data_IF_066705865746
#
_entry.id   IF_066705865746
#
_cell.length_a   1.000
_cell.length_b   1.000
_cell.length_c   1.000
_cell.angle_alpha   90.00
_cell.angle_beta   90.00
_cell.angle_gamma   90.00
#
_symmetry.space_group_name_H-M   'P 1'
#
loop_
_entity.id
_entity.type
_entity.pdbx_description
1 polymer ?
#
# COMPACT_ATOMS: atom_id res chain seq x y z
N UNK A 1 2.50 7.49 -14.03
CA UNK A 1 1.24 8.83 -13.98
C UNK A 1 0.29 8.50 -15.36
N UNK A 2 0.93 9.43 -16.31
CA UNK A 2 0.26 9.57 -17.65
C UNK A 2 -0.37 8.64 -18.06
N UNK A 3 0.07 7.56 -18.28
CA UNK A 3 -0.27 6.18 -18.99
C UNK A 3 -1.16 5.76 -17.96
N UNK A 4 -0.78 6.14 -16.66
CA UNK A 4 -2.43 5.18 -15.83
C UNK A 4 -3.42 6.23 -16.22
N UNK A 5 -3.57 7.12 -16.35
CA UNK A 5 -4.65 8.66 -17.01
C UNK A 5 -5.26 8.02 -18.15
N UNK A 6 -4.28 7.72 -19.37
CA UNK A 6 -4.65 7.30 -20.29
C UNK A 6 -5.35 6.02 -20.51
N UNK A 7 -4.78 5.32 -19.87
CA UNK A 7 -5.57 3.63 -19.76
C UNK A 7 -7.21 3.49 -18.92
N UNK A 8 -6.78 4.27 -17.74
CA UNK A 8 -8.06 4.31 -17.49
C UNK A 8 -9.51 5.29 -17.89
N UNK A 9 -8.95 6.11 -18.56
CA UNK A 9 -9.61 7.13 -19.56
C UNK A 9 -10.57 5.95 -20.92
N UNK A 10 -9.14 5.29 -21.40
CA UNK A 10 -9.77 4.31 -22.56
C UNK A 10 -10.91 3.05 -22.22
N UNK A 11 -10.92 2.97 -20.89
CA UNK A 11 -11.84 1.86 -20.46
C UNK A 11 -12.78 2.25 -19.14
N UNK A 12 -12.73 3.72 -19.18
CA UNK A 12 -13.68 4.07 -18.39
C UNK A 12 -14.30 4.04 -16.75
N UNK A 13 -12.63 3.72 -16.46
CA UNK A 13 -12.56 3.91 -15.56
C UNK A 13 -12.16 5.05 -14.26
N UNK A 14 -12.52 5.26 -12.95
CA UNK A 14 -11.96 6.17 -11.98
C UNK A 14 -11.04 6.43 -12.22
N UNK A 15 -10.04 7.04 -11.94
CA UNK A 15 -8.33 7.33 -12.09
C UNK A 15 -7.78 7.02 -10.74
N UNK A 16 -8.15 6.16 -10.51
CA UNK A 16 -7.63 6.09 -8.70
C UNK A 16 -6.29 5.69 -8.50
N UNK A 17 -5.86 5.10 -9.39
CA UNK A 17 -4.68 4.12 -9.43
C UNK A 17 -3.54 4.95 -9.63
N UNK A 18 -3.85 6.08 -10.85
CA UNK A 18 -2.91 7.16 -11.17
C UNK A 18 -2.83 8.23 -10.20
N UNK A 19 -4.00 8.67 -9.20
CA UNK A 19 -3.84 9.42 -8.06
C UNK A 19 -3.14 8.85 -6.80
N UNK A 20 -2.96 7.21 -6.47
CA UNK A 20 -2.31 6.88 -5.40
C UNK A 20 -0.87 6.40 -5.78
N UNK A 21 -0.66 6.64 -7.04
CA UNK A 21 0.58 6.85 -7.78
C UNK A 21 1.02 7.55 -7.52
N UNK A 22 0.68 9.41 -7.06
CA UNK A 22 1.59 10.28 -6.59
C UNK A 22 2.37 10.09 -5.50
N UNK A 23 2.01 9.01 -4.49
CA UNK A 23 3.08 8.35 -3.82
C UNK A 23 4.37 8.49 -3.65
N UNK A 24 4.66 7.65 -4.41
CA UNK A 24 6.02 6.73 -5.34
C UNK A 24 6.60 7.96 -6.07
N UNK A 25 6.04 9.06 -6.79
CA UNK A 25 6.54 10.20 -7.47
C UNK A 25 6.92 10.93 -6.74
N UNK A 26 6.21 11.32 -5.47
CA UNK A 26 6.63 12.43 -4.49
C UNK A 26 7.84 11.75 -3.36
N UNK A 27 8.22 10.26 -3.16
CA UNK A 27 9.20 9.94 -2.38
C UNK A 27 10.17 10.35 -3.37
N UNK A 28 10.49 9.47 -4.61
CA UNK A 28 11.43 9.88 -6.02
C UNK A 28 11.94 11.04 -5.69
N UNK A 29 10.81 12.45 -6.16
CA UNK A 29 10.90 13.61 -6.12
C UNK A 29 12.08 14.31 -5.16
N UNK A 30 11.36 13.65 -3.99
CA UNK A 30 11.57 14.53 -2.67
C UNK A 30 12.90 14.16 -2.34
N UNK A 31 13.65 12.65 -2.42
CA UNK A 31 14.84 12.12 -2.32
C UNK A 31 15.68 12.41 -3.09
N UNK A 32 15.64 11.94 -4.60
CA UNK A 32 16.35 12.37 -5.76
C UNK A 32 16.59 13.50 -6.21
N UNK A 33 15.93 14.12 -6.00
CA UNK A 33 15.93 15.53 -6.62
C UNK A 33 16.20 17.04 -5.47
N UNK A 34 15.02 16.89 -4.83
CA UNK A 34 14.95 17.93 -3.62
C UNK A 34 16.10 17.78 -2.69
N UNK A 35 15.82 16.75 -2.04
CA UNK A 35 17.22 16.65 -1.06
C UNK A 35 18.68 17.14 -1.60
N UNK A 36 19.11 16.37 -2.51
CA UNK A 36 20.48 16.82 -2.70
C UNK A 36 20.72 18.27 -3.50
N UNK A 37 19.03 18.70 -4.25
CA UNK A 37 19.19 20.04 -4.73
C UNK A 37 19.43 21.24 -3.31
N UNK A 38 19.15 20.55 -2.04
CA UNK A 38 18.84 21.17 -0.64
C UNK A 38 20.47 21.13 -0.31
N UNK A 39 21.52 20.15 -0.80
CA UNK A 39 22.73 19.90 -0.28
C UNK A 39 23.48 20.96 -1.21
N UNK A 40 24.80 20.66 -1.05
CA UNK A 40 26.09 21.21 -1.65
C UNK A 40 26.26 20.64 -3.07
N UNK A 41 25.39 19.19 -3.11
CA UNK A 41 25.48 18.74 -4.50
C UNK A 41 25.04 17.35 -5.02
N UNK A 42 24.68 16.81 -5.92
CA UNK A 42 24.01 15.47 -6.17
C UNK A 42 25.08 14.17 -5.48
N UNK A 43 26.33 14.21 -4.80
CA UNK A 43 26.72 13.39 -4.35
C UNK A 43 26.58 13.30 -2.98
N UNK A 44 25.43 13.73 -2.35
CA UNK A 44 24.14 13.88 -1.28
C UNK A 44 23.51 12.66 -1.62
N UNK A 45 22.80 12.83 -2.90
CA UNK A 45 21.78 11.93 -3.39
C UNK A 45 21.92 10.07 -2.72
N UNK A 46 20.62 9.39 -2.78
CA UNK A 46 21.34 7.91 -2.50
C UNK A 46 21.55 7.80 -3.76
N UNK A 47 22.83 6.62 -4.16
CA UNK A 47 23.18 6.15 -5.01
C UNK A 47 22.82 5.25 -5.37
N UNK A 48 22.23 5.01 -6.36
CA UNK A 48 21.83 3.29 -7.06
C UNK A 48 22.17 2.15 -6.85
N UNK A 49 21.83 1.45 -5.51
CA UNK A 49 22.33 0.08 -5.17
C UNK A 49 22.29 -0.26 -3.72
N UNK A 50 21.99 -1.56 -3.47
CA UNK A 50 21.50 -1.63 -2.18
C UNK A 50 22.27 -1.51 -1.31
N UNK A 51 23.61 -1.69 -1.41
CA UNK A 51 24.17 -0.87 -0.16
C UNK A 51 24.74 0.46 -0.25
N UNK A 52 24.69 0.85 -0.71
CA UNK A 52 24.56 2.43 -1.14
C UNK A 52 22.98 2.90 -0.28
N UNK A 53 21.61 2.65 -0.65
CA UNK A 53 20.61 3.01 0.22
C UNK A 53 20.90 2.66 1.62
N UNK A 54 21.35 1.71 2.07
CA UNK A 54 21.50 1.13 3.57
C UNK A 54 22.36 2.36 4.10
N UNK A 55 23.82 2.49 3.18
CA UNK A 55 24.58 3.83 3.93
C UNK A 55 23.75 5.37 3.71
N UNK A 56 23.17 5.12 2.92
CA UNK A 56 21.94 6.88 2.81
C UNK A 56 21.06 6.79 4.07
N UNK A 57 20.45 5.69 4.66
CA UNK A 57 19.39 5.45 6.01
C UNK A 57 20.49 5.86 7.02
N UNK A 58 21.51 4.95 7.10
CA UNK A 58 22.41 5.84 8.37
C UNK A 58 22.95 6.99 8.42
N UNK A 59 23.59 7.57 7.38
CA UNK A 59 23.98 8.69 7.09
C UNK A 59 22.81 10.18 7.52
N UNK A 60 21.24 9.47 6.97
CA UNK A 60 19.95 10.38 6.99
C UNK A 60 20.15 10.22 9.08
N UNK A 61 20.16 8.87 9.98
CA UNK A 61 20.51 9.02 11.26
C UNK A 61 20.91 9.22 12.14
N UNK A 62 22.74 9.40 11.04
CA UNK A 62 23.59 10.73 12.02
C UNK A 62 23.52 11.59 11.81
N UNK A 63 23.22 11.94 10.66
CA UNK A 63 23.27 13.52 10.24
C UNK A 63 21.67 14.05 10.33
N UNK A 64 20.81 13.57 10.28
CA UNK A 64 19.69 14.10 10.42
C UNK A 64 18.86 13.54 12.09
N UNK A 65 19.04 12.90 11.92
CA UNK A 65 18.40 12.03 13.78
C UNK A 65 17.32 11.62 12.91
N UNK A 66 16.81 11.68 11.61
CA UNK A 66 15.97 11.47 11.18
C UNK A 66 14.82 10.29 11.61
N UNK A 67 14.77 9.18 12.67
CA UNK A 67 13.79 8.56 13.77
C UNK A 67 12.96 9.73 14.33
N UNK A 68 13.30 10.64 14.43
CA UNK A 68 12.89 11.26 15.24
C UNK A 68 11.64 13.07 14.74
N UNK A 69 12.09 12.63 13.47
CA UNK A 69 11.28 13.53 12.69
C UNK A 69 9.91 13.06 12.85
N UNK A 70 8.79 13.92 12.59
CA UNK A 70 7.16 12.93 12.66
C UNK A 70 6.37 13.09 11.59
N UNK A 71 7.24 13.47 10.52
CA UNK A 71 6.72 13.16 9.11
C UNK A 71 7.47 11.95 8.63
N UNK A 72 8.75 11.61 9.23
CA UNK A 72 8.91 10.07 9.25
C UNK A 72 8.52 9.34 9.78
N UNK A 73 7.74 9.29 11.21
CA UNK A 73 6.94 8.60 11.55
C UNK A 73 5.76 8.26 11.23
N UNK A 74 4.93 9.25 10.62
CA UNK A 74 4.00 9.28 9.76
C UNK A 74 4.24 8.23 8.35
N UNK A 75 4.89 8.62 7.64
CA UNK A 75 5.46 7.46 6.39
C UNK A 75 5.30 6.10 7.25
N UNK A 76 5.84 5.94 8.18
CA UNK A 76 6.48 4.44 9.02
C UNK A 76 4.95 4.37 9.09
N UNK A 77 4.00 4.99 9.84
CA UNK A 77 2.72 4.29 10.07
C UNK A 77 1.92 4.16 8.98
N UNK A 78 2.33 4.91 7.64
CA UNK A 78 1.01 4.27 6.86
C UNK A 78 1.84 3.27 5.94
N UNK A 79 3.27 3.13 5.80
CA UNK A 79 4.02 1.82 5.39
C UNK A 79 3.08 0.53 6.48
N UNK A 80 3.44 0.97 7.47
CA UNK A 80 3.21 -0.51 8.49
C UNK A 80 1.74 -0.74 8.51
N UNK A 81 0.52 0.63 8.64
CA UNK A 81 -0.28 0.41 8.73
C UNK A 81 -1.00 -0.31 7.43
N UNK A 82 -0.16 0.26 6.18
CA UNK A 82 -1.02 -0.48 4.75
C UNK A 82 -0.72 -2.25 4.49
N UNK A 83 0.37 -2.73 5.01
CA UNK A 83 0.78 -3.98 5.27
C UNK A 83 0.12 -4.56 5.76
N UNK A 84 -0.52 -4.13 7.11
CA UNK A 84 -1.66 -4.50 8.40
C UNK A 84 -2.30 -4.49 7.83
N UNK A 85 -3.24 -3.70 6.72
CA UNK A 85 -4.65 -3.74 6.04
C UNK A 85 -4.66 -4.68 4.55
N UNK A 86 -3.60 -4.63 4.52
CA UNK A 86 -3.17 -5.60 3.47
C UNK A 86 -3.63 -7.20 3.56
N UNK A 87 -3.10 -7.52 5.07
CA UNK A 87 -2.55 -8.84 5.88
C UNK A 87 -4.30 -9.06 5.75
N UNK A 88 -4.79 -7.90 6.53
CA UNK A 88 -6.01 -8.49 7.21
C UNK A 88 -7.52 -8.44 6.85
N UNK A 89 -6.99 -7.79 5.39
CA UNK A 89 -8.23 -7.95 4.36
C UNK A 89 -8.25 -8.86 3.71
N UNK A 90 -6.89 -9.44 3.37
CA UNK A 90 -6.92 -10.85 2.81
C UNK A 90 -7.30 -11.87 3.10
N UNK A 91 -6.58 -11.96 4.62
CA UNK A 91 -6.77 -12.77 5.17
C UNK A 91 -8.57 -12.78 5.82
N UNK A 92 -9.33 -11.70 5.64
CA UNK A 92 -10.42 -11.83 6.20
C UNK A 92 -11.77 -12.15 5.47
N UNK A 93 -11.48 -11.99 4.10
CA UNK A 93 -12.06 -12.74 2.73
C UNK A 93 -11.42 -13.91 2.72
N UNK A 94 -10.69 -14.34 2.54
CA UNK A 94 -9.92 -15.89 2.41
C UNK A 94 -10.78 -16.61 3.63
N UNK A 95 -11.05 -16.23 5.27
CA UNK A 95 -11.66 -17.08 6.19
C UNK A 95 -13.10 -16.43 5.89
N UNK A 96 -13.70 -15.74 4.79
CA UNK A 96 -15.74 -15.46 5.12
C UNK A 96 -15.48 -16.31 3.44
N UNK A 97 -15.44 -16.41 2.99
CA UNK A 97 -15.92 -16.99 1.82
C UNK A 97 -16.86 -18.02 1.79
N UNK A 98 -18.15 -17.86 1.13
CA UNK A 98 -19.14 -18.77 0.63
C UNK A 98 -18.34 -19.95 -0.18
N UNK A 99 -19.08 -21.33 0.55
CA UNK A 99 -18.57 -22.55 -0.17
C UNK A 99 -19.52 -22.52 -1.50
N UNK A 100 -19.13 -21.85 -2.72
CA UNK A 100 -19.26 -22.23 -3.85
C UNK A 100 -18.87 -23.31 -4.49
N UNK A 101 -18.56 -24.30 -3.98
CA UNK A 101 -18.36 -25.24 -4.70
C UNK A 101 -17.48 -26.36 -4.05
N UNK A 102 -17.50 -27.93 -4.53
CA UNK A 102 -17.38 -28.96 -3.58
C UNK A 102 -15.64 -29.32 -3.46
N UNK A 103 -15.04 -28.76 -3.84
CA UNK A 103 -13.72 -28.61 -3.99
C UNK A 103 -12.22 -28.08 -2.64
N UNK A 104 -12.42 -28.97 -2.26
CA UNK A 104 -11.08 -28.65 -0.95
C UNK A 104 -10.31 -27.44 -1.05
N UNK A 105 -10.24 -27.37 -2.40
CA UNK A 105 -9.34 -25.63 -2.67
C UNK A 105 -10.55 -25.34 -3.42
N UNK A 106 -10.75 -24.00 -2.47
CA UNK A 106 -11.51 -23.07 -3.17
C UNK A 106 -11.65 -21.87 -4.46
N UNK A 107 -10.21 -22.09 -5.22
CA UNK A 107 -9.71 -21.00 -5.98
C UNK A 107 -10.89 -21.05 -7.06
N UNK A 108 -11.19 -22.43 -7.34
CA UNK A 108 -11.87 -22.67 -8.45
C UNK A 108 -13.43 -22.30 -8.19
N UNK A 109 -13.89 -22.43 -7.05
CA UNK A 109 -15.13 -21.65 -6.79
C UNK A 109 -15.27 -20.28 -7.19
N UNK A 110 -14.75 -19.56 -7.87
CA UNK A 110 -14.87 -18.08 -8.11
C UNK A 110 -14.92 -18.14 -9.92
N UNK A 111 -15.50 -17.32 -10.40
CA UNK A 111 -16.11 -16.56 -11.27
C UNK A 111 -15.97 -15.26 -11.76
N UNK A 112 -15.20 -14.41 -12.46
CA UNK A 112 -14.80 -12.91 -12.81
C UNK A 112 -16.49 -12.19 -13.37
N UNK A 113 -17.32 -12.98 -13.77
CA UNK A 113 -18.44 -12.67 -14.09
C UNK A 113 -19.47 -12.70 -13.33
N UNK A 114 -18.92 -13.54 -12.27
CA UNK A 114 -20.80 -13.41 -11.72
C UNK A 114 -20.84 -12.29 -10.24
N UNK A 115 -22.43 -12.25 -10.17
CA UNK A 115 -22.53 -10.96 -9.88
C UNK A 115 -22.70 -10.85 -7.94
N UNK A 116 -22.43 -12.33 -7.58
CA UNK A 116 -22.60 -12.29 -6.30
C UNK A 116 -21.55 -11.77 -5.61
N UNK A 117 -21.44 -11.70 -4.51
CA UNK A 117 -20.31 -11.16 -3.56
C UNK A 117 -19.50 -12.87 -3.18
N UNK A 118 -18.20 -12.78 -3.23
CA UNK A 118 -17.64 -14.30 -3.14
C UNK A 118 -17.58 -14.15 -1.49
N UNK A 119 -17.47 -13.47 -0.64
CA UNK A 119 -17.29 -13.43 1.24
C UNK A 119 -18.53 -12.92 1.63
N UNK A 120 -18.75 -13.30 2.85
CA UNK A 120 -19.72 -12.64 3.52
C UNK A 120 -19.20 -11.60 4.31
N UNK A 121 -19.56 -10.47 3.95
CA UNK A 121 -19.06 -8.90 4.73
C UNK A 121 -19.99 -8.91 5.97
N UNK A 122 -21.15 -9.77 6.17
CA UNK A 122 -21.79 -9.94 7.16
C UNK A 122 -20.89 -10.49 8.59
N UNK A 123 -20.41 -11.55 8.18
CA UNK A 123 -19.81 -12.70 8.76
C UNK A 123 -18.53 -11.67 9.13
N UNK A 124 -18.01 -11.24 8.22
CA UNK A 124 -16.76 -10.65 8.47
C UNK A 124 -17.01 -9.39 9.37
N UNK A 125 -18.05 -8.99 9.26
CA UNK A 125 -18.42 -7.18 10.14
C UNK A 125 -18.62 -7.90 11.78
N UNK A 126 -19.03 -9.03 11.87
CA UNK A 126 -19.42 -9.64 12.83
C UNK A 126 -18.27 -9.87 14.01
N UNK A 127 -17.59 -10.92 12.85
CA UNK A 127 -16.04 -10.99 13.82
C UNK A 127 -15.35 -10.04 14.10
N UNK A 128 -14.99 -8.81 13.33
CA UNK A 128 -14.10 -8.01 13.47
C UNK A 128 -14.86 -6.80 14.76
N UNK A 129 -15.87 -6.93 14.72
CA UNK A 129 -16.69 -6.25 15.64
C UNK A 129 -16.99 -6.42 17.47
N UNK A 130 -16.82 -8.03 17.02
CA UNK A 130 -16.40 -8.95 18.25
C UNK A 130 -14.92 -8.99 19.03
N UNK A 131 -13.87 -9.23 17.83
CA UNK A 131 -12.56 -9.03 18.39
C UNK A 131 -11.97 -7.68 18.31
N UNK A 132 -12.16 -7.10 17.62
CA UNK A 132 -11.77 -5.60 17.64
C UNK A 132 -12.28 -4.37 18.01
N UNK A 133 -14.00 -4.32 18.94
CA UNK A 133 -15.06 -3.37 18.85
C UNK A 133 -15.17 -2.86 18.23
N UNK A 134 -14.40 -2.76 16.35
CA UNK A 134 -14.53 -1.68 15.58
C UNK A 134 -14.95 -2.51 13.93
N UNK A 135 -15.40 -2.24 13.17
CA UNK A 135 -15.54 -3.38 11.65
C UNK A 135 -15.62 -1.99 10.75
N UNK A 136 -14.92 -2.62 9.30
CA UNK A 136 -15.60 -1.54 8.07
C UNK A 136 -17.18 -1.81 8.12
N UNK A 137 -17.61 -0.71 7.77
CA UNK A 137 -18.72 -0.46 7.11
C UNK A 137 -19.12 -1.49 5.59
N UNK A 138 -20.57 -1.91 5.30
CA UNK A 138 -21.78 -2.30 4.34
C UNK A 138 -21.21 -0.77 3.69
#
# INVERSE_FOLDING_TARGET
MLRQFEIARSVQLRPYNAIAFSGPIAVFVSVFLIYPLGQSGCSFAPSFGVAAIFRFILFFQGFHNWTLNPFHMMGVAGVLGAALLCAIHGATVENTLFEDGDGANTFRAFNPTQAEETYSMVTANRFWSQIFGVAFFQ
#
